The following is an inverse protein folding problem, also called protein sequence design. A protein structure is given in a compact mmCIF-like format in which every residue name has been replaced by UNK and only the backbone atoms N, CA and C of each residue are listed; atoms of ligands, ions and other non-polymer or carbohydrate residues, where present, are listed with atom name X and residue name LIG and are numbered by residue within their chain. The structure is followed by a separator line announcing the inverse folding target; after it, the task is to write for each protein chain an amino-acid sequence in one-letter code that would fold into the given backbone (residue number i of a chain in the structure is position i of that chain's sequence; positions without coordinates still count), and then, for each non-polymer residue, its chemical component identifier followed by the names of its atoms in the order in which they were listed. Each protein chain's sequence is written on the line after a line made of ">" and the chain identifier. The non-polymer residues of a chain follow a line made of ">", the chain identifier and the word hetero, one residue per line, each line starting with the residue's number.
data_IF_920972561921
#
_entry.id   IF_920972561921
#
_cell.length_a   1.000
_cell.length_b   1.000
_cell.length_c   1.000
_cell.angle_alpha   90.00
_cell.angle_beta   90.00
_cell.angle_gamma   90.00
#
_symmetry.space_group_name_H-M   'P 1'
#
loop_
_entity.id
_entity.type
_entity.pdbx_description
1 polymer ?
#
# COMPACT_ATOMS: atom_id res chain seq x y z
N UNK A 1 37.08 -30.05 45.16
CA UNK A 1 37.60 -30.20 44.04
C UNK A 1 35.91 -30.11 43.51
N UNK A 2 36.23 -29.21 42.08
CA UNK A 2 35.55 -29.82 40.42
C UNK A 2 34.49 -30.33 40.24
N UNK A 3 33.23 -30.29 39.69
CA UNK A 3 33.04 -29.82 38.56
C UNK A 3 31.87 -29.74 37.73
N UNK A 4 31.45 -28.41 37.39
CA UNK A 4 31.01 -28.03 36.03
C UNK A 4 29.30 -28.88 35.34
N UNK A 5 28.35 -27.83 35.39
CA UNK A 5 27.70 -27.69 33.98
C UNK A 5 27.26 -29.08 33.07
N UNK A 6 25.97 -29.08 33.37
CA UNK A 6 25.48 -29.22 32.31
C UNK A 6 23.72 -27.85 31.38
N UNK A 7 23.74 -27.61 30.94
CA UNK A 7 22.51 -26.94 29.94
C UNK A 7 21.78 -27.98 29.36
N UNK A 8 20.36 -27.60 29.61
CA UNK A 8 19.32 -27.53 29.08
C UNK A 8 18.39 -26.41 28.49
N UNK A 9 18.56 -25.72 27.79
CA UNK A 9 17.72 -24.91 27.07
C UNK A 9 17.13 -25.79 26.81
N UNK A 10 15.29 -25.53 26.81
CA UNK A 10 14.07 -25.58 26.18
C UNK A 10 13.24 -24.50 25.99
N UNK A 11 13.74 -23.44 24.78
CA UNK A 11 12.81 -22.54 24.81
C UNK A 11 11.89 -22.69 24.56
N UNK A 12 10.66 -22.84 24.45
CA UNK A 12 9.75 -22.94 23.76
C UNK A 12 9.01 -21.63 23.07
N UNK A 13 9.55 -22.10 21.55
CA UNK A 13 9.32 -21.24 20.20
C UNK A 13 7.78 -21.17 20.43
N UNK A 14 6.80 -20.13 21.25
CA UNK A 14 5.53 -19.77 20.57
C UNK A 14 5.15 -19.58 19.43
N UNK A 15 5.01 -20.25 18.56
CA UNK A 15 5.04 -20.54 16.81
C UNK A 15 3.50 -19.56 17.10
N UNK A 16 3.46 -18.73 17.00
CA UNK A 16 2.34 -17.75 17.04
C UNK A 16 1.65 -17.41 15.33
N UNK A 17 1.69 -18.84 15.16
CA UNK A 17 0.70 -18.73 13.33
C UNK A 17 0.12 -17.37 13.40
N UNK A 18 0.24 -16.60 13.04
CA UNK A 18 -0.75 -15.16 12.43
C UNK A 18 -1.50 -15.87 11.97
N UNK A 19 -3.34 -15.78 12.41
CA UNK A 19 -4.27 -15.90 12.34
C UNK A 19 -4.61 -15.02 11.17
N UNK A 20 -4.74 -15.81 10.14
CA UNK A 20 -4.96 -15.19 8.48
C UNK A 20 -6.66 -14.39 8.91
N UNK A 21 -7.17 -15.12 10.00
CA UNK A 21 -8.63 -14.57 10.13
C UNK A 21 -8.97 -12.97 9.86
N UNK A 22 -8.68 -12.33 9.92
CA UNK A 22 -8.86 -10.83 9.37
C UNK A 22 -8.21 -10.15 8.02
N UNK A 23 -8.59 -11.14 7.29
CA UNK A 23 -8.41 -10.90 5.57
C UNK A 23 -9.61 -9.70 5.40
N UNK A 24 -10.78 -8.97 6.27
CA UNK A 24 -11.46 -8.53 5.92
C UNK A 24 -11.74 -7.47 6.97
N UNK A 25 -11.32 -6.25 6.81
CA UNK A 25 -10.88 -5.40 7.93
C UNK A 25 -11.79 -4.22 7.68
N UNK A 26 -12.20 -4.08 6.67
CA UNK A 26 -13.27 -3.36 6.35
C UNK A 26 -14.00 -3.46 4.89
N UNK A 27 -14.99 -4.40 5.01
CA UNK A 27 -15.16 -5.27 3.17
C UNK A 27 -16.08 -3.68 2.66
N UNK A 28 -16.58 -3.13 3.62
CA UNK A 28 -17.65 -1.88 3.05
C UNK A 28 -16.87 -1.09 2.16
N UNK A 29 -15.59 -0.80 2.47
CA UNK A 29 -15.13 0.40 1.89
C UNK A 29 -14.37 -0.73 0.46
N UNK A 30 -13.76 -1.72 1.00
CA UNK A 30 -13.01 -2.45 -0.51
C UNK A 30 -14.49 -2.72 -1.63
N UNK A 31 -15.36 -3.36 -1.01
CA UNK A 31 -16.50 -3.32 -2.08
C UNK A 31 -16.58 -2.31 -3.01
N UNK A 32 -17.18 -1.24 -2.37
CA UNK A 32 -17.65 0.11 -3.01
C UNK A 32 -16.38 0.41 -4.11
N UNK A 33 -15.07 0.12 -4.10
CA UNK A 33 -14.42 1.31 -4.99
C UNK A 33 -13.68 -0.62 -6.15
N UNK A 34 -13.84 -1.79 -5.71
CA UNK A 34 -13.87 -3.03 -6.75
C UNK A 34 -15.37 -2.78 -7.24
N UNK A 35 -16.03 -2.64 -6.91
CA UNK A 35 -17.68 -2.28 -7.53
C UNK A 35 -17.50 -1.36 -8.43
N UNK A 36 -17.30 0.00 -8.21
CA UNK A 36 -17.08 0.92 -9.40
C UNK A 36 -16.65 0.73 -10.17
N UNK A 37 -15.12 0.01 -9.94
CA UNK A 37 -14.61 -0.40 -11.05
C UNK A 37 -14.89 -1.18 -12.00
N UNK A 38 -15.26 -2.28 -11.50
CA UNK A 38 -16.54 -3.45 -12.81
C UNK A 38 -17.49 -2.84 -13.36
N UNK A 39 -18.44 -2.06 -12.57
CA UNK A 39 -19.00 -1.03 -13.26
C UNK A 39 -18.92 -0.39 -13.93
N UNK A 40 -17.88 0.31 -13.96
CA UNK A 40 -17.32 1.63 -15.03
C UNK A 40 -16.54 0.57 -16.18
N UNK A 41 -15.94 -0.24 -15.88
CA UNK A 41 -15.62 -1.16 -17.30
C UNK A 41 -16.72 -1.98 -17.81
N UNK A 42 -17.54 -2.53 -16.88
CA UNK A 42 -18.52 -3.25 -17.74
C UNK A 42 -19.48 -1.98 -18.61
N UNK A 43 -19.54 -0.52 -18.03
CA UNK A 43 -20.38 -0.15 -19.06
C UNK A 43 -19.68 0.47 -20.04
N UNK A 44 -18.28 1.05 -20.05
CA UNK A 44 -17.64 0.57 -21.36
C UNK A 44 -17.49 -0.30 -21.65
N UNK A 45 -17.61 -1.60 -22.02
CA UNK A 45 -17.96 -2.80 -22.54
C UNK A 45 -19.32 -2.75 -23.26
N UNK A 46 -20.59 -2.21 -22.64
CA UNK A 46 -21.69 -2.54 -22.72
C UNK A 46 -21.42 -1.30 -23.85
N UNK A 47 -21.08 -0.23 -24.19
CA UNK A 47 -21.17 1.08 -24.98
C UNK A 47 -20.10 1.14 -25.89
N UNK A 48 -19.37 0.01 -25.80
CA UNK A 48 -18.67 -0.55 -26.83
C UNK A 48 -18.76 -1.72 -28.07
N UNK A 49 -19.51 -2.45 -27.20
CA UNK A 49 -20.45 -3.65 -27.94
C UNK A 49 -21.61 -2.85 -28.77
N UNK A 50 -22.86 -2.14 -27.96
CA UNK A 50 -23.41 -1.27 -28.88
C UNK A 50 -23.00 -0.46 -29.83
N UNK A 51 -21.98 0.73 -29.60
CA UNK A 51 -21.84 0.96 -30.96
C UNK A 51 -21.04 0.16 -31.94
N UNK A 52 -20.51 -1.07 -31.96
CA UNK A 52 -19.96 -1.94 -32.49
C UNK A 52 -20.83 -2.57 -33.60
N UNK A 53 -22.37 -3.10 -32.65
CA UNK A 53 -23.14 -3.29 -33.39
C UNK A 53 -23.97 -2.98 -34.66
N UNK A 54 -23.88 -1.23 -33.85
CA UNK A 54 -24.82 0.19 -34.83
C UNK A 54 -24.04 0.02 -35.74
N UNK A 55 -22.44 0.15 -35.85
CA UNK A 55 -21.63 -0.16 -37.29
C UNK A 55 -21.73 -0.98 -37.98
N UNK A 56 -21.67 -2.39 -37.59
CA UNK A 56 -21.92 -3.19 -38.00
C UNK A 56 -23.01 -3.81 -38.85
N UNK A 57 -24.43 -3.53 -38.60
CA UNK A 57 -25.71 -3.67 -39.17
C UNK A 57 -25.52 -2.43 -40.34
N UNK A 58 -24.99 -0.98 -40.39
CA UNK A 58 -24.82 -0.17 -41.33
C UNK A 58 -24.13 -0.74 -42.10
N UNK A 59 -23.06 -0.92 -41.95
CA UNK A 59 -21.95 -1.42 -43.12
C UNK A 59 -22.47 -2.18 -43.69
N UNK A 60 -22.76 -3.57 -43.49
CA UNK A 60 -23.52 -4.74 -43.81
C UNK A 60 -24.53 -4.32 -44.91
N UNK A 61 -25.47 -3.62 -44.53
CA UNK A 61 -26.20 -2.90 -45.25
C UNK A 61 -26.02 -2.36 -46.77
N UNK A 62 -25.03 -1.27 -46.31
CA UNK A 62 -24.09 -0.57 -47.90
C UNK A 62 -23.55 -1.52 -48.57
N UNK A 63 -23.03 -2.91 -47.88
CA UNK A 63 -21.77 -3.53 -48.70
C UNK A 63 -22.83 -4.17 -49.24
N UNK A 64 -23.90 -4.94 -49.04
CA UNK A 64 -24.69 -5.58 -49.42
C UNK A 64 -25.69 -4.71 -50.41
N UNK A 65 -25.85 -3.70 -50.70
CA UNK A 65 -26.42 -2.65 -51.92
C UNK A 65 -25.51 -2.41 -52.78
N UNK A 66 -24.21 -2.79 -52.80
CA UNK A 66 -23.37 -2.24 -53.62
C UNK A 66 -22.58 -3.59 -54.80
N UNK A 67 -22.33 -5.00 -53.70
CA UNK A 67 -22.26 -5.79 -53.94
C UNK A 67 -22.95 -7.00 -54.80
N UNK A 68 -24.56 -6.42 -54.62
CA UNK A 68 -25.92 -7.08 -55.12
C UNK A 68 -26.33 -8.52 -54.43
N UNK A 69 -25.15 -8.73 -53.40
CA UNK A 69 -25.13 -9.90 -52.79
C UNK A 69 -26.70 -10.38 -52.19
N UNK A 70 -26.84 -11.90 -52.58
CA UNK A 70 -27.32 -12.41 -52.18
C UNK A 70 -28.38 -12.71 -50.76
N UNK A 71 -29.26 -12.51 -50.31
CA UNK A 71 -29.73 -12.71 -48.58
C UNK A 71 -29.06 -14.08 -47.64
N UNK A 72 -28.99 -15.21 -48.67
CA UNK A 72 -28.26 -16.48 -48.12
C UNK A 72 -26.67 -16.23 -47.68
N UNK A 73 -26.35 -15.31 -48.12
CA UNK A 73 -24.65 -14.68 -48.02
C UNK A 73 -24.63 -13.75 -46.85
N UNK A 74 -25.39 -12.90 -46.93
CA UNK A 74 -25.83 -11.97 -45.36
C UNK A 74 -26.01 -12.53 -44.15
N UNK A 75 -26.85 -13.33 -44.43
CA UNK A 75 -27.14 -14.14 -43.39
C UNK A 75 -25.83 -15.25 -42.94
N UNK A 76 -24.86 -15.96 -43.05
CA UNK A 76 -23.52 -16.23 -42.97
C UNK A 76 -23.27 -15.21 -42.62
N UNK A 77 -22.90 -14.37 -43.15
CA UNK A 77 -22.09 -12.88 -42.63
C UNK A 77 -22.63 -12.94 -41.13
N UNK A 78 -24.07 -12.89 -41.19
CA UNK A 78 -24.30 -12.18 -39.82
C UNK A 78 -24.06 -13.60 -38.98
N UNK A 79 -24.40 -14.72 -39.12
CA UNK A 79 -23.86 -16.04 -38.02
C UNK A 79 -22.07 -15.84 -37.78
N UNK A 80 -21.57 -15.62 -38.43
CA UNK A 80 -19.88 -15.13 -38.57
C UNK A 80 -19.69 -14.11 -37.05
N UNK A 81 -20.42 -12.95 -37.44
CA UNK A 81 -20.09 -11.94 -36.74
C UNK A 81 -21.47 -12.75 -35.22
N UNK A 82 -22.08 -13.09 -35.30
CA UNK A 82 -22.72 -13.23 -33.72
C UNK A 82 -21.31 -14.46 -33.41
N UNK A 83 -20.99 -15.18 -33.89
CA UNK A 83 -19.98 -15.92 -33.47
C UNK A 83 -18.61 -14.94 -32.80
N UNK A 84 -18.37 -14.26 -33.16
CA UNK A 84 -17.13 -13.01 -33.06
C UNK A 84 -17.56 -12.38 -31.87
N UNK A 85 -19.23 -11.74 -31.71
CA UNK A 85 -19.20 -10.94 -30.73
C UNK A 85 -19.67 -12.00 -29.44
N UNK A 86 -19.94 -13.27 -29.49
CA UNK A 86 -19.84 -14.57 -28.23
C UNK A 86 -19.00 -14.72 -27.84
N UNK A 87 -17.48 -14.78 -28.88
CA UNK A 87 -15.68 -14.69 -28.38
C UNK A 87 -15.32 -13.47 -28.17
N UNK A 88 -15.88 -12.34 -28.02
CA UNK A 88 -15.74 -10.81 -27.13
C UNK A 88 -16.43 -10.44 -26.41
N UNK A 89 -17.95 -11.40 -25.85
CA UNK A 89 -18.28 -10.92 -24.73
C UNK A 89 -17.99 -12.19 -23.78
N UNK A 90 -17.16 -13.21 -24.04
CA UNK A 90 -16.46 -14.37 -23.56
C UNK A 90 -14.86 -13.53 -23.30
N UNK A 91 -14.42 -12.80 -24.05
CA UNK A 91 -13.00 -12.31 -23.88
C UNK A 91 -13.37 -10.90 -22.30
N UNK A 92 -14.34 -10.17 -22.74
CA UNK A 92 -15.16 -9.43 -22.12
C UNK A 92 -15.10 -9.49 -20.48
N UNK A 93 -15.63 -10.51 -20.55
CA UNK A 93 -15.77 -11.66 -18.95
C UNK A 93 -14.71 -11.76 -18.16
N UNK A 94 -14.09 -12.68 -19.04
CA UNK A 94 -12.01 -12.78 -18.40
C UNK A 94 -11.54 -11.40 -18.35
N UNK A 95 -12.01 -9.90 -19.22
CA UNK A 95 -11.16 -9.02 -18.88
C UNK A 95 -11.58 -8.69 -17.46
N UNK A 96 -13.02 -8.35 -17.46
CA UNK A 96 -13.91 -7.67 -15.98
C UNK A 96 -13.16 -9.30 -14.65
N UNK A 97 -13.23 -10.19 -14.93
CA UNK A 97 -12.73 -11.23 -13.83
C UNK A 97 -10.95 -10.79 -13.16
N UNK A 98 -10.14 -10.41 -14.22
CA UNK A 98 -9.07 -9.77 -14.40
C UNK A 98 -8.79 -8.79 -13.63
N UNK A 99 -9.50 -7.64 -14.47
CA UNK A 99 -9.51 -6.23 -13.07
C UNK A 99 -10.19 -6.11 -11.42
N UNK A 100 -11.05 -7.41 -11.90
CA UNK A 100 -11.71 -7.35 -10.66
C UNK A 100 -10.36 -8.01 -8.95
N UNK A 101 -9.98 -9.31 -9.78
CA UNK A 101 -9.02 -9.78 -9.29
C UNK A 101 -7.63 -8.91 -8.84
N UNK A 102 -7.32 -8.08 -10.22
CA UNK A 102 -6.59 -6.80 -9.74
C UNK A 102 -6.73 -5.65 -8.79
N UNK A 103 -8.36 -5.21 -9.02
CA UNK A 103 -8.51 -4.29 -7.78
C UNK A 103 -8.47 -4.89 -6.38
N UNK A 104 -8.62 -6.14 -6.29
CA UNK A 104 -8.96 -7.03 -4.77
C UNK A 104 -7.57 -7.22 -4.14
N UNK A 105 -6.82 -7.54 -5.33
CA UNK A 105 -4.90 -7.48 -4.93
C UNK A 105 -4.37 -6.33 -4.03
N UNK A 106 -4.43 -5.23 -5.01
CA UNK A 106 -4.25 -3.68 -5.05
C UNK A 106 -5.29 -3.42 -3.92
N UNK A 107 -6.53 -3.54 -3.48
CA UNK A 107 -7.26 -3.26 -2.33
C UNK A 107 -6.72 -3.88 -0.96
N UNK A 108 -6.78 -4.82 -0.91
CA UNK A 108 -6.03 -5.90 -0.01
C UNK A 108 -4.74 -5.22 0.75
N UNK A 109 -3.58 -4.76 -0.56
CA UNK A 109 -2.10 -4.47 -0.15
C UNK A 109 -2.44 -2.84 0.21
N UNK A 110 -3.32 -2.04 -0.01
CA UNK A 110 -3.22 -0.23 0.62
C UNK A 110 -4.42 -0.66 1.95
N UNK A 111 -4.78 -1.42 2.22
CA UNK A 111 -6.03 -1.57 3.66
C UNK A 111 -5.18 -1.73 4.90
N UNK A 112 -3.96 -3.01 4.72
CA UNK A 112 -2.96 -3.37 5.78
C UNK A 112 -2.76 -1.57 6.47
N UNK A 113 -1.32 -1.20 5.60
CA UNK A 113 -0.70 0.42 6.06
C UNK A 113 -2.12 1.33 6.75
N UNK A 114 -2.63 1.07 6.12
CA UNK A 114 -4.04 2.22 6.62
C UNK A 114 -4.51 2.14 7.76
N UNK A 115 -4.63 0.69 7.90
CA UNK A 115 -5.23 0.63 9.79
C UNK A 115 -3.95 0.93 10.44
N UNK A 116 -3.08 0.25 9.89
CA UNK A 116 -1.71 0.97 11.02
C UNK A 116 -1.62 2.00 11.61
N UNK A 117 -1.64 3.26 10.23
CA UNK A 117 -2.08 4.90 10.21
C UNK A 117 -3.03 5.18 11.07
N UNK A 118 -4.23 4.45 10.89
CA UNK A 118 -5.13 5.01 11.97
C UNK A 118 -5.41 4.37 13.24
N UNK A 119 -5.10 2.71 13.85
CA UNK A 119 -4.68 2.63 15.26
C UNK A 119 -3.35 3.22 16.34
N UNK A 120 -2.67 3.87 15.33
CA UNK A 120 -1.61 4.53 15.73
C UNK A 120 -2.05 6.01 16.10
N UNK A 121 -2.57 6.88 15.12
CA UNK A 121 -3.11 7.68 15.03
C UNK A 121 -4.77 7.86 16.34
N UNK A 122 -5.19 6.69 16.75
CA UNK A 122 -5.89 6.31 17.83
C UNK A 122 -5.05 6.55 19.07
N UNK A 123 -4.02 6.50 18.99
CA UNK A 123 -3.02 6.00 20.09
C UNK A 123 -3.00 7.16 20.58
N UNK A 124 -2.41 8.12 19.50
CA UNK A 124 -1.76 9.62 19.35
C UNK A 124 -3.42 10.67 20.42
N UNK A 125 -4.18 10.34 19.75
CA UNK A 125 -5.73 11.16 20.40
C UNK A 125 -5.29 10.71 21.94
N UNK A 126 -5.41 8.91 22.17
CA UNK A 126 -5.91 8.99 23.45
C UNK A 126 -4.58 9.40 24.29
N UNK A 127 -3.71 9.91 23.82
CA UNK A 127 -2.63 10.90 24.80
C UNK A 127 -1.10 10.22 24.65
N UNK A 128 -0.82 8.93 24.43
CA UNK A 128 0.16 7.78 23.86
C UNK A 128 0.59 9.02 22.57
N UNK A 129 1.88 9.85 23.04
CA UNK A 129 2.64 10.75 22.71
C UNK A 129 3.63 10.20 21.72
N UNK A 130 4.44 9.36 22.54
CA UNK A 130 5.55 8.62 22.26
C UNK A 130 5.09 7.69 20.64
N UNK A 131 3.61 7.15 20.58
CA UNK A 131 3.26 6.41 19.36
C UNK A 131 3.65 6.80 17.70
N UNK A 132 4.44 6.20 17.16
CA UNK A 132 4.74 6.33 15.58
C UNK A 132 4.32 5.63 14.72
N UNK A 133 3.85 5.73 13.38
CA UNK A 133 3.54 5.66 12.35
C UNK A 133 4.91 5.00 11.79
N UNK A 134 4.81 3.42 11.78
CA UNK A 134 5.77 2.89 11.17
C UNK A 134 5.31 2.05 9.77
N UNK A 135 5.46 2.09 8.45
CA UNK A 135 5.39 1.32 6.99
C UNK A 135 6.28 0.77 6.99
N UNK A 136 5.96 -0.68 6.19
CA UNK A 136 7.22 -1.50 5.76
C UNK A 136 7.66 -0.61 4.78
N UNK A 137 8.65 -0.87 3.76
CA UNK A 137 9.66 0.09 2.45
C UNK A 137 8.86 -0.25 1.51
N UNK A 138 7.83 -1.05 1.41
CA UNK A 138 6.71 -1.62 0.05
C UNK A 138 5.38 -1.27 0.07
N UNK A 139 5.27 -0.48 1.66
CA UNK A 139 4.19 0.02 1.61
C UNK A 139 3.60 1.56 0.89
N UNK A 140 2.46 1.71 0.39
CA UNK A 140 2.30 2.62 -0.67
C UNK A 140 1.65 4.36 0.14
N UNK A 141 2.13 4.38 1.28
CA UNK A 141 2.07 5.11 2.02
C UNK A 141 2.54 5.72 3.34
N UNK A 142 3.89 5.48 2.99
CA UNK A 142 5.11 5.85 3.42
C UNK A 142 4.99 7.26 3.93
N UNK A 143 5.37 7.62 3.01
CA UNK A 143 5.72 9.08 2.69
C UNK A 143 3.98 10.30 3.50
N UNK A 144 3.57 9.61 3.54
CA UNK A 144 2.07 10.18 4.56
C UNK A 144 2.70 9.68 5.89
N UNK A 145 2.64 8.55 6.29
CA UNK A 145 3.37 8.36 7.74
C UNK A 145 4.60 8.94 7.76
N UNK A 146 5.34 9.09 6.95
CA UNK A 146 6.36 10.25 7.39
C UNK A 146 6.20 11.88 7.62
N UNK A 147 4.88 12.44 7.09
CA UNK A 147 4.41 13.42 7.19
C UNK A 147 3.94 13.93 8.60
N UNK A 148 2.87 12.65 8.86
CA UNK A 148 2.18 12.75 10.05
C UNK A 148 3.16 12.83 11.14
N UNK A 149 4.32 12.02 10.95
CA UNK A 149 5.15 11.72 11.99
C UNK A 149 5.89 12.87 12.63
N UNK A 150 6.22 13.88 10.79
CA UNK A 150 7.58 14.77 11.33
C UNK A 150 6.30 16.20 11.77
N UNK A 151 4.54 15.95 11.27
CA UNK A 151 3.86 16.91 11.82
C UNK A 151 4.10 16.84 13.21
N UNK A 152 3.20 15.26 13.93
CA UNK A 152 3.56 15.35 15.20
C UNK A 152 5.16 16.06 16.49
N UNK A 153 6.23 15.74 15.50
CA UNK A 153 7.28 15.97 16.28
C UNK A 153 7.17 18.10 16.31
N UNK A 154 7.01 18.11 15.43
CA UNK A 154 6.82 19.68 15.44
C UNK A 154 5.62 20.62 15.99
N UNK A 155 4.40 20.07 16.70
CA UNK A 155 3.68 19.96 17.46
C UNK A 155 4.05 20.15 18.96
N UNK A 156 4.58 18.83 19.06
CA UNK A 156 5.83 18.56 20.35
C UNK A 156 6.79 19.44 20.88
N UNK A 157 7.19 19.44 19.63
CA UNK A 157 8.63 20.40 19.82
C UNK A 157 8.87 21.17 19.10
N UNK A 158 8.34 22.15 19.09
CA UNK A 158 8.34 23.66 17.79
C UNK A 158 9.42 24.21 17.86
N UNK A 159 10.42 24.37 18.95
CA UNK A 159 11.75 24.94 18.96
C UNK A 159 13.17 23.60 19.52
N UNK A 160 12.26 22.40 19.36
CA UNK A 160 13.68 21.41 19.10
C UNK A 160 14.76 21.23 18.49
N UNK A 161 16.00 21.16 18.25
CA UNK A 161 16.23 20.79 17.32
C UNK A 161 16.59 19.21 16.91
N UNK A 162 16.37 19.17 15.37
CA UNK A 162 15.87 17.79 15.22
C UNK A 162 17.39 17.46 14.45
N UNK A 163 17.53 15.90 14.42
CA UNK A 163 18.74 15.18 14.37
C UNK A 163 18.35 13.93 13.56
N UNK A 164 19.33 13.49 12.29
CA UNK A 164 19.30 12.43 11.28
C UNK A 164 19.60 11.38 12.29
N UNK A 165 18.89 10.56 12.89
CA UNK A 165 18.90 8.91 13.51
C UNK A 165 19.52 8.63 12.25
N UNK A 166 20.74 7.37 12.10
CA UNK A 166 21.38 6.50 11.35
C UNK A 166 21.02 5.54 11.83
N UNK A 167 20.09 4.94 10.99
CA UNK A 167 19.77 2.70 11.35
C UNK A 167 19.62 2.32 10.47
N UNK A 168 20.64 1.27 10.39
CA UNK A 168 20.87 0.32 9.17
C UNK A 168 20.07 -0.08 9.04
N UNK A 169 18.60 0.05 9.41
CA UNK A 169 17.54 -0.85 9.26
C UNK A 169 16.45 0.07 8.14
N UNK A 170 17.04 1.07 8.02
CA UNK A 170 15.78 2.38 7.13
C UNK A 170 17.10 3.02 6.03
N UNK A 171 16.71 2.87 4.86
CA UNK A 171 17.58 3.31 3.52
C UNK A 171 17.31 4.80 4.07
N UNK A 172 16.80 5.27 4.08
CA UNK A 172 16.46 7.02 4.17
C UNK A 172 16.63 7.53 5.64
N UNK A 173 17.51 8.21 5.86
CA UNK A 173 17.59 9.03 7.57
C UNK A 173 16.38 9.55 8.13
N UNK A 174 15.88 9.16 8.89
CA UNK A 174 14.91 9.97 9.96
C UNK A 174 15.03 10.62 10.05
N UNK A 175 14.35 12.51 10.58
CA UNK A 175 14.35 13.25 11.17
C UNK A 175 14.14 13.29 12.93
N UNK A 176 14.40 13.33 13.85
CA UNK A 176 13.80 13.43 15.03
C UNK A 176 14.26 14.46 16.08
N UNK A 177 13.36 15.28 16.89
CA UNK A 177 13.28 16.19 17.73
C UNK A 177 14.33 15.71 18.77
N UNK A 178 15.83 16.52 19.25
CA UNK A 178 16.90 15.84 20.70
C UNK A 178 16.13 15.26 21.74
N UNK A 179 14.55 15.88 22.33
CA UNK A 179 14.28 15.35 23.17
C UNK A 179 13.33 14.08 23.27
N UNK A 180 12.95 13.96 22.36
CA UNK A 180 12.04 12.30 21.69
C UNK A 180 13.25 11.45 21.41
N UNK A 181 14.87 11.80 20.90
CA UNK A 181 15.48 10.89 20.99
C UNK A 181 16.49 10.55 22.65
N UNK A 182 16.30 11.95 23.64
CA UNK A 182 16.22 11.56 24.83
C UNK A 182 15.18 10.20 25.55
N UNK A 183 13.47 10.66 24.90
CA UNK A 183 12.82 10.16 25.63
C UNK A 183 13.26 7.82 25.29
N UNK A 184 13.40 8.16 23.86
CA UNK A 184 13.74 6.89 23.80
C UNK A 184 14.79 6.62 23.79
N UNK A 185 15.73 6.75 24.32
CA UNK A 185 17.51 6.66 24.71
C UNK A 185 16.76 6.21 26.22
N UNK A 186 16.27 6.44 27.32
CA UNK A 186 15.36 6.26 28.56
C UNK A 186 14.31 5.14 28.49
N UNK A 187 13.65 5.30 27.56
CA UNK A 187 12.90 3.86 27.25
C UNK A 187 13.89 2.42 26.59
N UNK A 188 14.88 3.06 26.51
CA UNK A 188 15.76 1.47 26.19
C UNK A 188 15.32 1.13 24.41
N UNK A 189 14.95 1.98 23.87
CA UNK A 189 14.79 1.61 22.46
C UNK A 189 15.85 1.75 21.36
N UNK A 190 16.89 2.68 22.10
CA UNK A 190 17.93 3.08 21.49
C UNK A 190 19.23 2.83 22.16
N UNK A 191 20.24 2.45 21.48
CA UNK A 191 21.45 2.42 22.20
C UNK A 191 22.33 3.86 22.22
N UNK A 192 22.99 4.42 23.29
CA UNK A 192 23.74 5.45 23.70
C UNK A 192 24.90 5.62 22.51
N UNK A 193 24.96 4.34 21.87
CA UNK A 193 26.04 4.41 20.87
C UNK A 193 25.34 4.53 19.43
N UNK A 194 24.12 4.82 19.58
CA UNK A 194 23.41 4.91 18.35
C UNK A 194 23.93 6.55 17.43
N UNK A 195 23.95 6.06 15.66
CA UNK A 195 24.98 6.88 15.33
C UNK A 195 23.58 8.62 15.35
N UNK A 196 24.00 9.80 14.98
CA UNK A 196 23.06 10.64 14.74
C UNK A 196 23.58 11.85 13.91
N UNK A 197 23.07 12.65 12.77
CA UNK A 197 23.87 13.51 12.14
C UNK A 197 22.72 14.73 12.36
N UNK A 198 23.62 15.93 12.33
CA UNK A 198 22.75 17.14 12.20
C UNK A 198 22.62 18.13 10.67
N UNK A 199 21.02 17.75 10.74
CA UNK A 199 20.80 18.40 9.41
C UNK A 199 21.45 19.41 8.93
N UNK A 200 21.89 20.69 9.64
CA UNK A 200 22.19 21.92 9.38
C UNK A 200 23.56 21.75 9.39
N UNK A 201 24.38 20.60 9.18
CA UNK A 201 25.84 20.40 9.39
C UNK A 201 26.21 19.33 8.43
N UNK A 202 25.82 18.56 7.47
CA UNK A 202 25.99 17.55 6.92
C UNK A 202 27.17 16.97 6.56
N UNK A 203 28.20 17.93 6.34
CA UNK A 203 29.42 17.47 6.35
C UNK A 203 30.74 16.98 7.71
N UNK A 204 29.60 17.66 8.70
CA UNK A 204 30.02 16.69 9.66
C UNK A 204 30.27 15.43 9.95
N UNK A 205 31.28 14.46 10.71
CA UNK A 205 30.77 13.05 10.43
C UNK A 205 29.80 12.82 11.96
N UNK A 206 29.23 11.67 11.60
CA UNK A 206 28.09 11.06 12.62
C UNK A 206 28.80 11.06 13.87
N UNK A 207 27.81 11.70 15.14
CA UNK A 207 27.96 11.50 16.61
C UNK A 207 26.96 10.69 16.75
N UNK A 208 27.81 10.09 18.12
CA UNK A 208 27.14 9.20 19.25
C UNK A 208 25.95 10.25 19.83
N UNK A 209 25.18 9.11 19.96
CA UNK A 209 23.42 9.55 20.67
C UNK A 209 23.59 10.42 21.76
N UNK A 210 25.03 9.76 22.78
CA UNK A 210 24.90 10.13 23.83
C UNK A 210 26.17 11.53 24.02
N UNK A 211 26.96 11.67 23.11
CA UNK A 211 27.45 12.63 23.52
C UNK A 211 27.08 13.96 22.65
N UNK A 212 26.14 13.68 21.43
CA UNK A 212 24.76 15.12 21.38
C UNK A 212 23.73 15.44 22.09
N UNK A 213 23.36 14.31 23.06
CA UNK A 213 22.41 14.88 23.87
C UNK A 213 23.33 15.45 25.32
N UNK A 214 24.66 14.94 25.75
CA UNK A 214 25.30 15.82 26.84
C UNK A 214 25.62 17.31 25.68
N UNK A 215 26.00 17.48 24.81
CA UNK A 215 26.52 18.79 24.22
C UNK A 215 25.44 19.96 23.81
N UNK A 216 23.82 19.37 24.02
CA UNK A 216 22.17 20.04 23.88
C UNK A 216 21.98 19.99 25.55
N UNK A 217 22.39 19.54 26.28
CA UNK A 217 21.62 19.08 28.24
C UNK A 217 21.43 20.76 28.47
#
# INVERSE_FOLDING_TARGET
>A
MRSSCELTGGGEMMNQRRQIKNFWLNPAYQGKYIGSLVASSLIVMVAFGFVFNLIVHENIEIVASITSMPEAAQKEIYSELNRLVVYLAIAGLVFLATVAGIGLVFSHRSAGPLFNVKAICRQIINGDLNARINLRPEDEFRDVAEFINASFDKIMFPNSKCLLLLDDTSPEPVSFPIERLRASLAEGRLKPTSLVKDPLNPDAPPQTLDDVLKKYS
#
